data_IF_943929941781
#
_entry.id   IF_943929941781
#
_cell.length_a   1.000
_cell.length_b   1.000
_cell.length_c   1.000
_cell.angle_alpha   90.00
_cell.angle_beta   90.00
_cell.angle_gamma   90.00
#
_symmetry.space_group_name_H-M   'P 1'
#
loop_
_entity.id
_entity.type
_entity.pdbx_description
1 polymer ?
#
# COMPACT_ATOMS: atom_id res chain seq x y z
N UNK A 1 -16.19 -8.21 -16.56
CA UNK A 1 -16.58 -8.85 -15.53
C UNK A 1 -16.80 -8.33 -14.25
N UNK A 2 -18.07 -8.25 -13.39
CA UNK A 2 -18.30 -7.66 -12.74
C UNK A 2 -17.91 -7.94 -11.22
N UNK A 3 -17.91 -7.13 -10.28
CA UNK A 3 -17.19 -7.44 -8.79
C UNK A 3 -17.57 -8.86 -8.21
N UNK A 4 -19.23 -9.08 -8.83
CA UNK A 4 -19.71 -10.08 -8.00
C UNK A 4 -19.11 -11.44 -8.49
N UNK A 5 -19.17 -11.52 -10.11
CA UNK A 5 -18.61 -12.60 -10.96
C UNK A 5 -17.19 -13.08 -10.69
N UNK A 6 -16.20 -11.79 -10.16
CA UNK A 6 -14.53 -12.23 -9.56
C UNK A 6 -14.64 -12.70 -8.78
N UNK A 7 -15.86 -11.59 -7.78
CA UNK A 7 -15.80 -12.74 -6.14
C UNK A 7 -16.57 -14.22 -6.18
N UNK A 8 -17.61 -14.06 -7.21
CA UNK A 8 -17.54 -15.98 -7.30
C UNK A 8 -16.80 -16.84 -7.77
N UNK A 9 -15.71 -16.38 -8.53
CA UNK A 9 -14.89 -17.00 -9.36
C UNK A 9 -13.38 -17.22 -8.64
N UNK A 10 -13.67 -16.42 -7.28
CA UNK A 10 -12.63 -16.13 -6.39
C UNK A 10 -12.88 -17.77 -5.11
N UNK A 11 -14.31 -17.48 -4.98
CA UNK A 11 -15.04 -18.42 -3.51
C UNK A 11 -14.93 -19.78 -4.11
N UNK A 12 -15.14 -20.08 -5.45
CA UNK A 12 -15.07 -21.33 -6.13
C UNK A 12 -13.61 -21.73 -5.96
N UNK A 13 -12.62 -21.37 -6.42
CA UNK A 13 -11.01 -21.45 -6.04
C UNK A 13 -10.80 -21.69 -5.06
N UNK A 14 -10.77 -21.07 -3.89
CA UNK A 14 -10.87 -21.01 -2.49
C UNK A 14 -11.78 -22.79 -1.67
N UNK A 15 -12.65 -22.83 -2.38
CA UNK A 15 -13.37 -23.93 -1.70
C UNK A 15 -12.70 -24.70 -2.85
N UNK A 16 -12.56 -25.50 -4.18
CA UNK A 16 -12.61 -26.30 -4.58
C UNK A 16 -10.80 -26.68 -4.67
N UNK A 17 -10.01 -25.40 -4.60
CA UNK A 17 -8.56 -25.33 -4.27
C UNK A 17 -7.74 -26.27 -5.55
N UNK A 18 -8.45 -25.66 -6.97
CA UNK A 18 -7.86 -26.30 -8.34
C UNK A 18 -6.76 -26.14 -8.48
N UNK A 19 -5.78 -24.75 -8.19
CA UNK A 19 -4.72 -24.70 -8.07
C UNK A 19 -4.10 -25.31 -7.02
N UNK A 20 -2.64 -25.79 -7.13
CA UNK A 20 -1.70 -26.64 -6.21
C UNK A 20 -1.41 -25.23 -4.99
N UNK A 21 -1.20 -24.22 -5.60
CA UNK A 21 -0.66 -22.68 -4.85
C UNK A 21 -1.96 -22.32 -3.79
N UNK A 22 -3.01 -22.74 -4.07
CA UNK A 22 -4.12 -22.26 -3.54
C UNK A 22 -4.64 -23.18 -2.69
N UNK A 23 -4.26 -24.38 -2.44
CA UNK A 23 -4.18 -24.84 -1.24
C UNK A 23 -2.79 -24.87 -0.21
N UNK A 24 -1.72 -24.42 -0.90
CA UNK A 24 -0.46 -24.02 -0.11
C UNK A 24 -1.02 -22.96 0.69
N UNK A 25 -1.36 -21.87 0.20
CA UNK A 25 -1.72 -21.01 0.95
C UNK A 25 -2.63 -20.76 2.18
N UNK A 26 -3.63 -21.59 2.02
CA UNK A 26 -4.90 -21.63 2.41
C UNK A 26 -4.48 -23.07 3.75
N UNK A 27 -2.97 -23.43 3.54
CA UNK A 27 -2.76 -24.54 4.60
C UNK A 27 -2.30 -23.31 5.75
N UNK A 28 -1.73 -22.47 5.34
CA UNK A 28 -0.93 -21.69 6.45
C UNK A 28 -1.71 -19.71 6.92
N UNK A 29 -2.62 -19.56 6.23
CA UNK A 29 -3.53 -18.52 5.81
C UNK A 29 -5.04 -18.85 5.71
N UNK A 30 -6.22 -17.52 5.90
CA UNK A 30 -6.81 -17.47 6.01
C UNK A 30 -7.27 -16.22 5.70
N UNK A 31 -8.14 -16.31 4.10
CA UNK A 31 -8.89 -15.25 4.26
C UNK A 31 -9.98 -14.61 4.81
N UNK A 32 -10.45 -13.36 5.24
CA UNK A 32 -11.19 -12.54 5.87
C UNK A 32 -13.22 -12.85 5.20
N UNK A 33 -13.86 -13.13 5.86
CA UNK A 33 -15.03 -13.65 5.57
C UNK A 33 -15.79 -12.18 6.08
N UNK A 34 -16.90 -11.55 5.32
CA UNK A 34 -18.01 -10.61 5.96
C UNK A 34 -19.43 -11.21 5.40
N UNK A 35 -20.37 -11.63 6.61
CA UNK A 35 -21.67 -11.82 5.61
C UNK A 35 -21.42 -13.06 5.04
N UNK A 36 -21.04 -14.14 5.49
CA UNK A 36 -20.62 -15.42 5.00
C UNK A 36 -19.84 -15.24 3.20
N UNK A 37 -19.37 -14.20 2.92
CA UNK A 37 -18.84 -14.10 1.80
C UNK A 37 -17.47 -13.19 1.73
N UNK A 38 -16.73 -13.90 0.82
CA UNK A 38 -14.92 -13.59 1.32
C UNK A 38 -14.83 -11.97 0.86
N UNK A 39 -14.28 -11.63 1.82
CA UNK A 39 -14.10 -9.61 1.74
C UNK A 39 -12.72 -9.79 0.81
N UNK A 40 -12.86 -8.67 -0.04
CA UNK A 40 -12.13 -8.27 -1.40
C UNK A 40 -12.16 -6.69 -0.85
N UNK A 41 -10.78 -6.18 -0.61
CA UNK A 41 -10.29 -4.56 -0.22
C UNK A 41 -10.03 -3.93 -1.97
N UNK A 42 -10.24 -4.43 -2.88
CA UNK A 42 -9.63 -3.61 -4.45
C UNK A 42 -9.54 -5.00 -5.19
N UNK A 43 -10.61 -4.71 -6.09
CA UNK A 43 -10.01 -5.68 -7.81
C UNK A 43 -9.75 -4.30 -8.52
N UNK A 44 -8.46 -4.77 -8.69
CA UNK A 44 -7.58 -4.02 -9.75
C UNK A 44 -8.09 -4.36 -11.32
N UNK A 45 -7.98 -3.33 -12.21
CA UNK A 45 -8.68 -3.72 -14.03
C UNK A 45 -7.39 -2.85 -14.32
N UNK A 46 -6.65 -2.25 -14.60
CA UNK A 46 -5.36 -1.81 -14.84
C UNK A 46 -4.74 -2.30 -16.02
N UNK A 47 -4.60 -3.25 -15.39
CA UNK A 47 -3.63 -4.63 -16.51
C UNK A 47 -4.29 -4.38 -17.48
N UNK A 48 -3.30 -3.92 -18.59
CA UNK A 48 -3.33 -4.43 -20.48
C UNK A 48 -3.23 -5.57 -20.85
N UNK A 49 -3.03 -7.04 -19.64
CA UNK A 49 -2.96 -7.99 -20.81
C UNK A 49 -4.16 -8.98 -20.57
N UNK A 50 -5.42 -8.29 -20.00
CA UNK A 50 -6.83 -8.61 -19.74
C UNK A 50 -6.77 -9.79 -18.68
N UNK A 51 -5.57 -9.70 -17.51
CA UNK A 51 -5.82 -9.95 -16.29
C UNK A 51 -7.07 -8.56 -15.45
N UNK A 52 -7.11 -9.41 -14.57
CA UNK A 52 -7.90 -8.87 -13.37
C UNK A 52 -7.04 -9.33 -12.07
N UNK A 53 -6.56 -8.39 -10.70
CA UNK A 53 -6.52 -8.91 -9.70
C UNK A 53 -7.27 -8.46 -8.75
N UNK A 54 -7.61 -9.67 -7.81
CA UNK A 54 -8.41 -8.89 -6.66
C UNK A 54 -7.50 -9.06 -5.38
N UNK A 55 -7.84 -8.19 -4.76
CA UNK A 55 -6.90 -7.97 -2.99
C UNK A 55 -7.64 -8.35 -2.43
N UNK A 56 -7.09 -9.51 -1.57
CA UNK A 56 -7.87 -9.89 -0.52
C UNK A 56 -7.45 -10.10 1.42
N UNK A 57 -7.99 -9.33 2.02
CA UNK A 57 -7.57 -9.37 3.31
C UNK A 57 -7.23 -10.49 4.24
N UNK A 58 -5.58 -11.16 4.32
CA UNK A 58 -5.41 -12.18 5.18
C UNK A 58 -5.52 -11.92 6.75
N UNK A 59 -6.40 -12.87 7.55
CA UNK A 59 -6.93 -13.15 8.85
C UNK A 59 -5.35 -12.58 9.88
N UNK A 60 -5.51 -11.27 10.59
CA UNK A 60 -4.21 -11.25 11.39
C UNK A 60 -2.80 -11.16 11.10
N UNK A 61 -3.06 -10.75 9.42
CA UNK A 61 -1.85 -10.29 8.67
C UNK A 61 -1.77 -9.04 7.91
N UNK A 62 -1.08 -8.38 7.79
CA UNK A 62 -0.62 -7.62 6.91
C UNK A 62 -0.14 -7.64 5.32
N UNK A 63 -0.38 -8.03 4.66
CA UNK A 63 -0.87 -8.50 3.17
C UNK A 63 -1.85 -9.05 2.91
N UNK A 64 -1.92 -9.23 1.46
CA UNK A 64 -2.92 -9.22 0.76
C UNK A 64 -2.82 -10.84 -0.12
N UNK A 65 -3.51 -11.61 0.29
CA UNK A 65 -3.75 -12.82 -1.20
C UNK A 65 -3.86 -11.76 -2.47
N UNK A 66 -3.09 -12.20 -3.34
CA UNK A 66 -3.39 -11.45 -4.88
C UNK A 66 -3.97 -12.35 -5.85
N UNK A 67 -5.38 -12.49 -6.17
CA UNK A 67 -6.02 -13.48 -7.02
C UNK A 67 -5.98 -12.95 -8.14
N UNK A 68 -5.49 -13.44 -9.71
CA UNK A 68 -4.83 -13.39 -10.85
C UNK A 68 -6.34 -14.29 -11.65
N UNK A 69 -7.19 -13.62 -12.41
CA UNK A 69 -8.37 -13.81 -13.20
C UNK A 69 -7.95 -13.40 -14.40
N UNK A 70 -7.94 -14.30 -15.57
CA UNK A 70 -8.35 -13.86 -16.79
C UNK A 70 -9.47 -13.88 -17.23
N UNK A 71 -9.79 -12.47 -17.79
CA UNK A 71 -11.24 -12.38 -18.34
C UNK A 71 -11.50 -12.80 -19.42
N UNK A 72 -10.55 -13.31 -20.52
CA UNK A 72 -11.52 -14.05 -21.65
C UNK A 72 -11.74 -15.65 -21.00
N UNK A 73 -11.43 -16.22 -20.14
CA UNK A 73 -11.36 -17.48 -19.70
C UNK A 73 -12.29 -17.51 -18.38
N UNK A 74 -12.43 -16.53 -17.72
CA UNK A 74 -13.00 -16.55 -16.22
C UNK A 74 -12.54 -17.31 -15.15
N UNK A 75 -11.18 -17.59 -15.17
CA UNK A 75 -10.38 -18.30 -14.80
C UNK A 75 -9.65 -17.79 -13.66
N UNK A 76 -9.40 -17.97 -12.29
CA UNK A 76 -8.43 -18.04 -11.49
C UNK A 76 -6.95 -18.11 -12.73
N UNK A 77 -5.75 -18.28 -12.43
CA UNK A 77 -4.64 -18.54 -13.38
C UNK A 77 -3.15 -18.46 -12.47
N UNK A 78 -3.81 -17.75 -11.06
CA UNK A 78 -2.74 -17.62 -9.91
C UNK A 78 -2.89 -17.51 -8.64
N UNK A 79 -2.73 -17.52 -7.69
CA UNK A 79 -3.14 -17.24 -6.20
C UNK A 79 -1.79 -17.06 -5.71
N UNK A 80 -1.10 -15.51 -5.04
CA UNK A 80 0.31 -15.33 -4.73
C UNK A 80 -0.25 -14.17 -2.95
N UNK A 81 0.69 -13.74 -2.99
CA UNK A 81 0.66 -12.72 -1.67
C UNK A 81 1.25 -11.52 -2.61
N UNK A 82 0.65 -10.48 -1.95
CA UNK A 82 1.06 -8.99 -2.33
C UNK A 82 0.94 -8.24 -0.88
N UNK A 83 2.54 -7.32 -0.79
CA UNK A 83 2.54 -6.82 0.12
C UNK A 83 1.87 -5.69 0.51
N UNK A 84 1.54 -5.39 1.91
CA UNK A 84 0.92 -4.14 2.31
C UNK A 84 1.59 -2.97 1.99
N UNK A 85 1.78 -2.28 1.44
CA UNK A 85 2.33 -1.36 1.01
C UNK A 85 1.50 0.16 1.37
N UNK A 86 2.44 1.14 2.21
CA UNK A 86 2.10 2.32 2.27
C UNK A 86 3.09 3.64 1.70
N UNK A 87 2.84 4.08 0.57
CA UNK A 87 4.19 5.03 0.09
C UNK A 87 3.11 6.34 0.39
N UNK A 88 4.02 7.29 1.22
CA UNK A 88 3.52 8.43 1.58
C UNK A 88 4.39 10.00 1.68
N UNK A 89 3.97 11.01 1.42
CA UNK A 89 4.56 11.89 1.72
C UNK A 89 4.78 12.22 2.99
N UNK A 90 5.95 12.72 3.62
CA UNK A 90 6.13 13.43 5.34
C UNK A 90 6.90 14.43 5.28
N UNK A 91 6.09 15.12 5.95
CA UNK A 91 6.59 16.44 6.15
C UNK A 91 6.83 16.37 8.00
N UNK A 92 8.04 16.68 8.70
CA UNK A 92 8.05 16.69 9.62
C UNK A 92 8.99 18.02 10.22
N UNK A 93 8.17 18.63 11.45
CA UNK A 93 9.68 19.82 12.40
C UNK A 93 9.09 19.71 13.84
N UNK A 94 10.35 19.79 14.37
CA UNK A 94 10.45 20.44 15.60
C UNK A 94 10.16 21.50 16.41
N UNK A 95 10.14 22.40 15.64
CA UNK A 95 9.36 24.30 16.06
C UNK A 95 8.49 24.48 14.91
N UNK A 96 8.44 23.92 13.72
CA UNK A 96 6.91 24.54 13.42
C UNK A 96 5.38 24.10 13.60
N UNK A 97 4.58 24.59 13.77
CA UNK A 97 3.25 24.08 13.73
C UNK A 97 2.69 23.11 12.78
N UNK A 98 1.50 22.48 12.70
CA UNK A 98 0.74 21.74 11.56
C UNK A 98 0.72 23.44 10.56
N UNK A 99 -0.21 24.14 11.15
CA UNK A 99 -1.01 25.23 10.79
C UNK A 99 0.03 25.82 9.57
N UNK A 100 1.14 26.16 10.23
CA UNK A 100 2.45 26.50 9.46
C UNK A 100 2.62 25.38 8.21
N UNK A 101 2.80 24.35 8.29
CA UNK A 101 3.07 22.98 7.80
C UNK A 101 2.09 23.59 6.71
N UNK A 102 0.87 23.18 6.89
CA UNK A 102 -0.27 23.63 6.19
C UNK A 102 -0.14 24.34 5.19
N UNK A 103 0.17 26.26 5.34
CA UNK A 103 0.36 27.02 4.79
C UNK A 103 1.24 26.92 3.63
N UNK A 104 2.41 26.08 3.78
CA UNK A 104 3.60 26.14 2.94
C UNK A 104 2.87 25.10 1.50
N UNK A 105 1.37 24.82 1.68
CA UNK A 105 0.90 23.72 0.13
C UNK A 105 -0.88 24.09 -0.31
N UNK A 106 -1.33 24.00 -1.25
CA UNK A 106 -2.81 24.10 -0.96
C UNK A 106 -3.75 22.36 -1.08
N UNK A 107 -2.60 21.30 -1.00
CA UNK A 107 -2.47 20.10 -0.51
C UNK A 107 -3.12 19.80 0.87
N UNK A 108 -4.18 18.88 0.62
CA UNK A 108 -4.65 18.26 1.87
C UNK A 108 -4.07 17.27 2.29
N UNK A 109 -3.77 17.26 3.55
CA UNK A 109 -2.59 16.33 4.43
C UNK A 109 -4.11 15.23 4.86
N UNK A 110 -3.35 14.20 4.43
CA UNK A 110 -3.77 12.46 5.22
C UNK A 110 -4.46 12.21 6.67
N UNK A 111 -3.16 12.72 7.00
CA UNK A 111 -2.82 12.99 8.47
C UNK A 111 -1.72 14.16 9.04
N UNK A 112 -1.92 14.49 10.13
CA UNK A 112 -1.18 15.24 11.05
C UNK A 112 -1.39 15.28 12.56
N UNK A 113 -0.19 15.92 12.90
CA UNK A 113 -0.02 16.41 14.74
C UNK A 113 0.70 16.84 15.03
N UNK A 114 0.47 17.70 16.13
CA UNK A 114 1.64 18.97 16.20
C UNK A 114 2.78 18.14 17.59
N UNK A 115 3.49 18.30 17.21
CA UNK A 115 4.55 18.58 19.00
C UNK A 115 3.84 18.83 20.18
N UNK A 116 3.69 17.86 21.01
CA UNK A 116 3.18 18.07 21.87
C UNK A 116 1.85 17.01 22.26
N UNK A 117 0.87 17.13 21.00
CA UNK A 117 -0.16 16.17 20.78
C UNK A 117 0.12 14.62 21.36
N UNK A 118 -0.81 13.94 22.46
CA UNK A 118 -0.99 13.02 22.73
C UNK A 118 -0.59 11.78 21.50
N UNK A 119 -0.10 10.56 21.32
CA UNK A 119 -0.01 9.86 20.45
C UNK A 119 -1.54 8.67 21.02
N UNK A 120 -2.39 8.95 19.44
CA UNK A 120 -3.09 7.54 19.02
C UNK A 120 -3.17 6.09 20.38
N UNK A 121 -1.49 6.07 20.31
CA UNK A 121 -1.65 4.75 20.78
C UNK A 121 -0.46 4.94 21.63
N UNK A 122 -0.25 4.96 22.85
CA UNK A 122 0.72 5.05 23.99
C UNK A 122 0.23 6.23 24.85
N UNK A 123 1.03 6.09 25.64
CA UNK A 123 1.07 7.16 26.59
C UNK A 123 2.38 8.50 26.90
N UNK A 124 2.94 8.42 26.09
CA UNK A 124 3.87 9.74 25.39
C UNK A 124 3.09 10.58 24.26
N UNK A 125 3.73 11.75 23.89
CA UNK A 125 3.60 12.90 23.30
C UNK A 125 4.36 12.43 22.13
N UNK A 126 4.08 13.31 20.93
CA UNK A 126 4.62 13.73 19.65
C UNK A 126 5.69 14.82 19.50
N UNK A 127 6.71 14.33 19.71
CA UNK A 127 8.15 14.80 19.59
C UNK A 127 8.35 16.25 18.75
N UNK A 128 7.48 16.30 17.64
CA UNK A 128 7.59 17.16 16.38
C UNK A 128 6.00 16.93 16.15
N UNK A 129 6.02 18.07 14.62
CA UNK A 129 4.63 18.25 14.19
C UNK A 129 4.75 17.52 12.61
N UNK A 130 3.76 17.02 11.89
CA UNK A 130 3.97 16.39 10.96
C UNK A 130 2.72 16.68 10.22
N UNK A 131 3.16 16.35 8.69
CA UNK A 131 2.22 16.52 7.72
C UNK A 131 2.07 15.73 6.54
N UNK A 132 1.66 14.70 7.18
CA UNK A 132 1.07 13.74 5.43
C UNK A 132 0.04 13.57 4.49
N UNK A 133 0.80 13.40 3.47
CA UNK A 133 -0.15 13.17 2.34
C UNK A 133 -0.28 11.46 2.00
N UNK A 134 -1.39 10.34 1.67
CA UNK A 134 -1.69 9.29 1.76
C UNK A 134 -2.74 9.08 0.55
N UNK A 135 -2.23 9.39 -0.89
CA UNK A 135 -3.49 9.47 -1.73
C UNK A 135 -3.92 8.05 -2.33
N UNK A 136 -3.30 7.01 -2.02
CA UNK A 136 -3.81 5.88 -2.56
C UNK A 136 -3.46 4.39 -1.20
N UNK A 137 -4.70 4.58 -0.52
CA UNK A 137 -4.39 3.93 0.83
C UNK A 137 -4.63 2.83 0.78
N UNK A 138 -5.86 1.89 -0.70
CA UNK A 138 -6.62 0.60 -1.02
C UNK A 138 -4.90 -0.19 -1.07
N UNK A 139 -5.22 -1.46 -0.93
CA UNK A 139 -4.03 -2.30 -1.80
C UNK A 139 -3.93 -2.20 -3.15
N UNK A 140 -2.55 -2.01 -3.40
CA UNK A 140 -1.68 -1.71 -4.48
C UNK A 140 0.16 -2.23 -4.91
N UNK A 141 0.22 -2.20 -5.79
CA UNK A 141 1.39 -2.50 -6.07
C UNK A 141 2.44 -1.29 -5.91
N UNK A 142 3.49 -1.45 -5.28
CA UNK A 142 4.66 -0.08 -4.79
C UNK A 142 4.35 1.20 -6.19
N UNK A 143 4.86 0.68 -6.89
CA UNK A 143 5.10 1.35 -8.40
C UNK A 143 3.98 2.25 -8.56
N UNK A 144 2.89 1.27 -8.09
CA UNK A 144 1.54 2.33 -8.66
C UNK A 144 1.41 3.25 -7.67
N UNK A 145 0.97 2.78 -6.43
CA UNK A 145 1.21 3.94 -5.11
C UNK A 145 2.38 4.97 -5.17
N UNK A 146 3.85 4.92 -5.53
CA UNK A 146 4.45 5.54 -5.88
C UNK A 146 3.98 7.05 -7.13
N UNK A 147 3.80 6.39 -8.09
CA UNK A 147 3.39 7.01 -9.17
C UNK A 147 1.96 7.51 -9.26
N UNK A 148 0.99 7.71 -8.21
CA UNK A 148 -0.26 7.94 -7.58
C UNK A 148 0.09 9.11 -6.58
N UNK A 149 0.96 8.97 -6.01
CA UNK A 149 1.81 9.71 -5.24
C UNK A 149 1.77 10.85 -5.63
N UNK A 150 3.04 10.74 -6.54
CA UNK A 150 4.11 11.98 -7.52
C UNK A 150 3.03 12.38 -8.55
N UNK A 151 2.02 12.09 -8.58
CA UNK A 151 1.10 12.66 -9.22
C UNK A 151 0.23 13.79 -9.21
N UNK A 152 -0.07 13.22 -7.74
CA UNK A 152 -0.83 14.14 -6.40
C UNK A 152 0.06 15.05 -5.81
N UNK A 153 0.98 14.80 -5.46
CA UNK A 153 2.56 16.15 -5.33
C UNK A 153 2.52 17.47 -6.01
N UNK A 154 2.24 16.74 -7.59
CA UNK A 154 2.99 17.65 -8.85
C UNK A 154 1.73 19.04 -9.24
N UNK A 155 0.26 18.54 -8.36
CA UNK A 155 -0.69 19.30 -8.20
C UNK A 155 -0.08 20.53 -7.50
N UNK A 156 0.70 20.70 -6.54
CA UNK A 156 1.03 21.94 -5.65
C UNK A 156 2.81 21.42 -6.08
N UNK A 157 3.53 21.89 -6.69
CA UNK A 157 4.91 21.41 -6.87
C UNK A 157 6.01 22.35 -6.03
N UNK A 158 5.29 24.03 -5.95
CA UNK A 158 6.14 24.88 -5.07
C UNK A 158 5.94 24.91 -3.63
N UNK A 159 4.50 23.95 -3.34
CA UNK A 159 4.22 24.12 -1.66
C UNK A 159 5.16 22.55 -1.45
N UNK A 160 5.26 21.49 -2.42
CA UNK A 160 5.92 20.40 -1.85
C UNK A 160 7.37 20.69 -1.54
N UNK A 161 8.03 21.61 -2.67
CA UNK A 161 9.21 22.20 -2.41
C UNK A 161 9.28 23.58 -1.18
N UNK A 162 8.52 23.82 -1.13
CA UNK A 162 8.50 24.70 0.76
C UNK A 162 8.97 23.37 1.50
N UNK A 163 8.24 22.58 1.95
CA UNK A 163 7.72 21.43 2.75
C UNK A 163 9.24 20.65 2.90
N UNK A 164 9.94 20.01 1.85
CA UNK A 164 10.92 19.45 1.70
C UNK A 164 12.12 20.73 1.96
N UNK A 165 12.15 21.79 1.90
CA UNK A 165 13.35 22.48 2.47
C UNK A 165 13.30 23.25 3.77
N UNK A 166 11.83 23.30 4.05
CA UNK A 166 11.96 24.28 5.81
C UNK A 166 11.15 23.27 6.40
N UNK A 167 10.62 21.52 6.41
CA UNK A 167 9.83 20.98 7.16
C UNK A 167 10.60 19.53 7.17
N UNK A 168 12.02 18.58 6.61
CA UNK A 168 11.96 17.54 6.52
C UNK A 168 11.21 16.68 5.62
N UNK A 169 10.75 17.02 4.05
CA UNK A 169 9.77 16.53 3.51
C UNK A 169 10.45 15.50 2.62
N UNK A 170 10.00 14.27 2.77
CA UNK A 170 10.88 12.92 2.02
C UNK A 170 9.71 12.13 2.11
N UNK A 171 9.49 10.69 0.92
CA UNK A 171 8.88 10.35 0.76
C UNK A 171 8.97 8.86 1.94
N UNK A 172 7.93 8.21 2.65
CA UNK A 172 8.33 7.17 3.30
C UNK A 172 7.77 5.74 2.68
N UNK A 173 8.27 4.75 2.94
CA UNK A 173 7.75 3.41 2.49
C UNK A 173 7.52 2.74 4.02
N UNK A 174 6.24 2.44 3.76
CA UNK A 174 6.19 1.33 4.77
C UNK A 174 5.45 -0.07 3.96
N UNK A 175 6.15 -1.06 4.20
CA UNK A 175 6.16 -2.71 2.92
C UNK A 175 5.98 -3.48 4.16
N UNK A 176 4.86 -4.36 4.83
CA UNK A 176 5.08 -5.51 4.97
C UNK A 176 3.96 -6.60 4.07
N UNK A 177 5.60 -7.45 4.41
CA UNK A 177 5.71 -8.68 3.22
C UNK A 177 5.44 -10.08 4.05
N UNK A 178 4.88 -11.02 2.98
CA UNK A 178 4.56 -12.05 3.63
C UNK A 178 6.22 -13.17 4.09
N UNK A 179 6.28 -13.54 4.76
CA UNK A 179 7.26 -14.99 5.48
C UNK A 179 8.01 -15.89 4.54
N UNK A 180 6.98 -16.28 3.35
CA UNK A 180 6.34 -17.71 2.65
C UNK A 180 7.85 -18.23 2.64
N UNK A 181 8.91 -18.66 1.93
CA UNK A 181 10.11 -18.96 1.52
C UNK A 181 11.28 -18.36 2.02
N UNK A 182 10.86 -17.47 3.05
CA UNK A 182 11.82 -16.45 3.29
C UNK A 182 12.27 -15.65 2.43
N UNK A 183 11.92 -15.60 0.81
CA UNK A 183 12.34 -14.30 -0.03
C UNK A 183 11.28 -13.26 0.00
N UNK A 184 11.97 -11.99 0.79
CA UNK A 184 11.65 -10.76 0.65
C UNK A 184 11.68 -9.89 -0.94
N UNK A 185 10.55 -10.05 -1.73
CA UNK A 185 10.82 -8.78 -2.73
C UNK A 185 11.45 -7.94 -2.23
N UNK A 186 11.20 -6.86 -4.07
CA UNK A 186 12.10 -5.60 -3.82
C UNK A 186 11.23 -4.21 -4.38
N UNK A 187 11.18 -3.03 -4.01
CA UNK A 187 10.52 -2.43 -5.12
C UNK A 187 11.14 -2.09 -5.98
N UNK A 188 10.96 -2.09 -7.22
CA UNK A 188 11.55 -1.25 -8.55
C UNK A 188 11.05 0.56 -8.77
N UNK A 189 12.46 1.41 -8.86
CA UNK A 189 11.65 2.69 -9.04
C UNK A 189 12.70 3.21 -10.51
N UNK A 190 11.34 3.17 -11.36
CA UNK A 190 12.09 3.40 -12.81
C UNK A 190 12.61 4.79 -12.87
N UNK A 191 13.15 5.31 -14.14
CA UNK A 191 13.83 6.52 -14.47
C UNK A 191 12.85 7.29 -14.26
N UNK A 192 12.09 7.61 -14.37
CA UNK A 192 10.81 8.65 -14.99
C UNK A 192 10.54 9.25 -13.39
N UNK A 193 10.16 8.19 -12.77
CA UNK A 193 9.63 8.26 -11.03
C UNK A 193 11.08 8.75 -10.49
N UNK A 194 12.29 8.41 -9.92
CA UNK A 194 13.42 8.99 -9.74
C UNK A 194 13.68 10.62 -10.47
N UNK A 195 13.25 11.07 -11.73
CA UNK A 195 13.38 12.18 -12.23
C UNK A 195 12.58 13.14 -11.30
N UNK A 196 11.10 12.81 -11.59
CA UNK A 196 10.02 13.54 -10.69
C UNK A 196 10.62 13.48 -9.33
N UNK A 197 10.78 12.36 -8.53
CA UNK A 197 11.80 12.88 -7.42
C UNK A 197 12.90 13.69 -6.78
N UNK A 198 13.63 13.88 -7.77
CA UNK A 198 14.61 14.41 -7.90
C UNK A 198 14.17 16.04 -8.39
N UNK A 199 13.23 15.79 -9.30
CA UNK A 199 12.64 17.65 -9.44
C UNK A 199 11.82 18.36 -8.22
N UNK A 200 11.55 17.74 -6.77
CA UNK A 200 10.96 18.18 -5.77
C UNK A 200 12.09 18.22 -4.76
N UNK A 201 13.61 17.52 -4.81
CA UNK A 201 14.44 17.58 -3.84
C UNK A 201 14.35 16.22 -2.90
N UNK A 202 13.41 15.66 -3.13
CA UNK A 202 12.95 14.62 -2.09
C UNK A 202 13.60 13.04 -2.22
N UNK A 203 14.37 12.63 -1.23
CA UNK A 203 14.58 11.39 -0.83
C UNK A 203 13.46 10.61 -0.17
N UNK A 204 13.73 8.89 -0.09
CA UNK A 204 13.03 8.12 -0.04
C UNK A 204 13.47 7.19 1.32
N UNK A 205 12.52 6.88 2.27
CA UNK A 205 12.91 6.17 3.25
C UNK A 205 12.17 4.25 3.14
N UNK A 206 12.44 3.65 3.75
CA UNK A 206 12.07 2.25 3.10
C UNK A 206 12.46 1.68 5.39
N UNK A 207 11.03 1.43 5.53
CA UNK A 207 10.72 0.52 6.49
C UNK A 207 9.68 -0.88 5.81
N UNK A 208 10.98 -1.96 5.97
CA UNK A 208 10.30 -3.07 5.84
C UNK A 208 9.97 -4.41 6.54
N UNK A 209 9.07 -4.91 6.53
CA UNK A 209 8.70 -5.72 7.84
C UNK A 209 8.02 -7.14 7.25
N UNK A 210 8.39 -7.84 7.70
CA UNK A 210 8.15 -9.08 8.06
C UNK A 210 7.26 -10.17 8.57
N UNK A 211 6.09 -10.60 7.72
CA UNK A 211 5.31 -11.38 8.87
C UNK A 211 4.71 -12.57 8.35
N UNK A 212 3.54 -13.52 9.11
CA UNK A 212 3.01 -14.54 8.34
C UNK A 212 3.73 -15.91 8.87
N UNK A 213 3.04 -16.77 8.55
CA UNK A 213 3.17 -18.04 8.80
C UNK A 213 4.24 -18.79 7.33
N UNK A 214 5.66 -19.35 7.33
CA UNK A 214 6.25 -19.99 6.74
C UNK A 214 5.07 -20.98 5.99
N UNK A 215 5.47 -21.68 4.49
CA UNK A 215 5.18 -22.92 4.23
C UNK A 215 5.86 -23.88 4.85
N UNK A 216 4.99 -25.26 4.71
CA UNK A 216 5.03 -26.24 5.50
C UNK A 216 6.58 -26.90 4.47
N UNK A 217 7.47 -27.79 4.65
CA UNK A 217 8.38 -28.48 4.14
C UNK A 217 7.87 -30.02 4.07
#
# INVERSE_FOLDING_TARGET
MTDDQAIAIIESEFKQKTLGVTEQYLEIHSPIYTDNKIKVDRIDRESKDGSIIAYLPVLSERFYFAVYIDTKTNKVTGVGTEAYHRVYFRATSETLTVEELKEMTNLTPTETWNKGDLRKRGKSNHTFSNFTILPNPEPDEFEDKLKKLLDHLEQDKDGIKRLVDNANGYIQVAMDTHNGNGMIGGPNIDTTDIRRMNEFGLSINFDLYVGGNSFRE
#
